data_IF_027661903970
#
_entry.id   IF_027661903970
#
_cell.length_a   1.000
_cell.length_b   1.000
_cell.length_c   1.000
_cell.angle_alpha   90.00
_cell.angle_beta   90.00
_cell.angle_gamma   90.00
#
_symmetry.space_group_name_H-M   'P 1'
#
loop_
_entity.id
_entity.type
_entity.pdbx_description
1 polymer ?
#
# COMPACT_ATOMS: atom_id res chain seq x y z
N UNK A 1 7.76 26.73 -11.31
CA UNK A 1 7.22 27.25 -9.86
C UNK A 1 6.02 26.51 -9.66
N UNK A 2 4.55 27.37 -10.40
CA UNK A 2 3.52 26.08 -10.05
C UNK A 2 3.33 24.85 -10.13
N UNK A 3 3.21 24.48 -11.24
CA UNK A 3 3.54 23.06 -11.27
C UNK A 3 4.18 22.11 -10.45
N UNK A 4 5.72 22.75 -9.94
CA UNK A 4 6.20 22.14 -8.62
C UNK A 4 5.56 22.05 -7.81
N UNK A 5 4.92 23.63 -7.54
CA UNK A 5 4.17 23.71 -5.85
C UNK A 5 3.04 22.61 -6.10
N UNK A 6 2.46 22.56 -7.02
CA UNK A 6 1.49 21.71 -7.08
C UNK A 6 1.67 19.96 -7.01
N UNK A 7 2.42 19.52 -7.50
CA UNK A 7 2.80 18.05 -7.06
C UNK A 7 3.18 17.94 -6.02
N UNK A 8 3.47 18.89 -5.20
CA UNK A 8 3.51 18.65 -3.82
C UNK A 8 2.67 18.93 -2.69
N UNK A 9 1.91 19.52 -3.42
CA UNK A 9 0.44 19.50 -2.46
C UNK A 9 -0.29 18.28 -2.72
N UNK A 10 -0.44 17.99 -4.14
CA UNK A 10 -1.11 16.18 -4.66
C UNK A 10 -0.24 15.42 -3.97
N UNK A 11 0.87 15.46 -3.38
CA UNK A 11 1.81 14.30 -2.66
C UNK A 11 1.43 14.29 -1.51
N UNK A 12 1.13 15.49 -0.40
CA UNK A 12 0.80 15.54 0.78
C UNK A 12 -0.85 15.10 0.93
N UNK A 13 -1.91 15.44 -0.48
CA UNK A 13 -3.00 14.74 -0.24
C UNK A 13 -3.01 12.93 -0.41
N UNK A 14 -2.25 12.71 -0.88
CA UNK A 14 -2.39 11.14 -1.51
C UNK A 14 -1.67 10.42 -0.20
N UNK A 15 -1.02 10.72 0.08
CA UNK A 15 -0.34 10.45 1.51
C UNK A 15 -1.70 9.50 2.11
N UNK A 16 -2.50 10.25 2.62
CA UNK A 16 -3.59 10.23 3.18
C UNK A 16 -4.67 9.17 3.14
N UNK A 17 -4.36 8.63 1.95
CA UNK A 17 -5.12 7.50 1.20
C UNK A 17 -5.13 6.32 1.35
N UNK A 18 -3.56 6.21 1.77
CA UNK A 18 -2.89 4.47 2.38
C UNK A 18 -3.95 4.59 3.65
N UNK A 19 -3.63 5.57 4.33
CA UNK A 19 -4.28 4.94 6.03
C UNK A 19 -5.73 5.14 5.91
N UNK A 20 -6.75 5.36 4.71
CA UNK A 20 -7.81 5.36 5.27
C UNK A 20 -8.83 3.93 4.30
N UNK A 21 -7.75 3.46 3.35
CA UNK A 21 -8.00 2.31 2.28
C UNK A 21 -9.27 1.57 2.77
N UNK A 22 -10.05 0.76 2.29
CA UNK A 22 -10.98 0.05 2.44
C UNK A 22 -12.64 0.86 3.27
N UNK A 23 -12.52 1.89 3.50
CA UNK A 23 -13.63 1.87 4.42
C UNK A 23 -13.93 3.60 4.36
N UNK A 24 -13.41 4.58 3.60
CA UNK A 24 -13.79 6.19 3.47
C UNK A 24 -14.77 5.89 2.27
N UNK A 25 -15.93 6.71 2.35
CA UNK A 25 -16.29 6.78 1.02
C UNK A 25 -15.31 7.81 0.05
N UNK A 26 -15.67 7.12 -1.17
CA UNK A 26 -14.80 8.18 -1.90
C UNK A 26 -15.11 9.86 -2.26
N UNK A 27 -16.26 10.26 -2.11
CA UNK A 27 -16.74 11.30 -1.83
C UNK A 27 -16.01 12.37 -0.79
N UNK A 28 -15.95 11.36 0.37
CA UNK A 28 -15.56 12.43 1.65
C UNK A 28 -14.22 12.51 0.95
N UNK A 29 -13.08 11.73 0.49
CA UNK A 29 -11.99 11.38 0.35
C UNK A 29 -11.48 12.50 -0.79
N UNK A 30 -12.36 12.80 -1.65
CA UNK A 30 -12.39 14.01 -2.44
C UNK A 30 -11.99 15.00 -2.06
N UNK A 31 -13.58 15.56 -1.13
CA UNK A 31 -13.88 16.80 -0.57
C UNK A 31 -12.55 17.11 0.03
N UNK A 32 -12.13 15.93 1.54
CA UNK A 32 -10.58 16.40 1.58
C UNK A 32 -9.02 16.83 1.14
N UNK A 33 -9.47 15.67 -0.28
CA UNK A 33 -8.61 16.01 -1.66
C UNK A 33 -8.20 17.66 -1.88
N UNK A 34 -9.59 18.15 -1.79
CA UNK A 34 -9.85 19.49 -2.01
C UNK A 34 -9.52 20.61 -0.40
N UNK A 35 -9.74 20.06 0.41
CA UNK A 35 -9.17 20.71 1.73
C UNK A 35 -7.86 21.07 2.06
N UNK A 36 -6.99 19.52 1.85
CA UNK A 36 -5.77 19.69 2.26
C UNK A 36 -5.08 20.66 1.21
N UNK A 37 -5.49 20.21 -0.07
CA UNK A 37 -4.60 21.08 -1.31
C UNK A 37 -4.95 22.01 -1.62
N UNK A 38 -6.23 23.15 -1.02
CA UNK A 38 -6.34 24.61 -0.99
C UNK A 38 -5.97 24.77 0.55
N UNK A 39 -6.15 24.47 1.38
CA UNK A 39 -5.87 24.94 2.35
C UNK A 39 -4.85 24.46 3.70
N UNK A 40 -4.80 23.34 3.72
CA UNK A 40 -4.33 23.00 4.99
C UNK A 40 -2.67 22.68 4.44
N UNK A 41 -2.23 22.35 3.94
CA UNK A 41 -0.99 22.19 3.07
C UNK A 41 -0.53 23.95 2.72
N UNK A 42 -1.41 24.63 1.91
CA UNK A 42 -0.84 25.80 1.59
C UNK A 42 -0.77 26.74 2.81
N UNK A 43 -1.53 26.36 3.88
CA UNK A 43 -0.94 27.28 5.29
C UNK A 43 0.42 27.32 5.53
N UNK A 44 0.21 25.82 5.78
CA UNK A 44 1.93 25.17 6.20
C UNK A 44 2.68 25.39 5.32
N UNK A 45 3.12 25.57 3.82
CA UNK A 45 3.38 26.15 3.14
C UNK A 45 3.58 27.72 3.02
N UNK A 46 2.65 28.39 3.49
CA UNK A 46 3.29 30.19 3.12
C UNK A 46 3.47 30.09 4.59
N UNK A 47 3.48 29.60 5.95
CA UNK A 47 4.23 29.83 7.09
C UNK A 47 5.56 29.34 7.42
N UNK A 48 5.98 28.42 5.94
CA UNK A 48 7.39 28.24 5.85
C UNK A 48 8.39 28.91 4.88
N UNK A 49 7.55 27.99 3.84
CA UNK A 49 8.58 28.21 2.77
C UNK A 49 8.17 29.55 1.80
N UNK A 50 6.63 30.46 2.07
CA UNK A 50 6.27 31.27 1.96
C UNK A 50 6.82 32.97 2.62
N UNK A 51 7.72 32.10 3.40
CA UNK A 51 8.51 33.42 4.06
C UNK A 51 7.33 33.60 4.92
N UNK A 52 6.38 32.86 5.67
CA UNK A 52 5.56 33.58 7.17
C UNK A 52 6.78 32.99 8.51
N UNK A 53 6.07 32.81 9.24
CA UNK A 53 6.29 33.04 10.83
C UNK A 53 7.42 32.15 11.36
N UNK A 54 7.19 30.80 10.96
CA UNK A 54 8.41 29.34 10.77
C UNK A 54 9.09 29.62 9.94
N UNK A 55 9.55 30.39 9.08
CA UNK A 55 10.59 30.88 8.44
C UNK A 55 11.30 31.73 9.16
N UNK A 56 10.37 33.08 9.86
CA UNK A 56 11.53 33.70 10.97
C UNK A 56 11.60 33.50 11.87
N UNK A 57 11.14 32.18 12.73
CA UNK A 57 11.88 31.71 14.10
C UNK A 57 13.52 30.45 13.31
N UNK A 58 13.33 30.62 11.83
CA UNK A 58 14.02 29.81 11.22
C UNK A 58 14.02 28.13 11.08
N UNK A 59 12.92 28.03 11.03
CA UNK A 59 12.55 26.26 10.73
C UNK A 59 12.97 26.41 9.22
N UNK A 60 13.46 24.90 9.14
CA UNK A 60 14.26 24.81 7.75
C UNK A 60 13.80 23.17 7.09
N UNK A 61 13.23 23.05 6.10
CA UNK A 61 12.66 22.11 5.57
C UNK A 61 12.89 21.81 3.76
N UNK A 62 14.09 21.45 3.74
CA UNK A 62 14.57 21.61 2.12
C UNK A 62 12.89 21.11 1.48
N UNK A 63 12.91 19.68 1.53
CA UNK A 63 12.01 19.62 0.34
C UNK A 63 10.68 18.93 0.44
N UNK A 64 10.35 18.88 2.04
CA UNK A 64 9.10 18.83 2.82
C UNK A 64 8.95 17.83 3.31
N UNK A 65 9.99 16.70 4.46
CA UNK A 65 9.99 15.99 4.93
C UNK A 65 9.00 15.90 6.29
N UNK A 66 8.70 17.38 6.35
CA UNK A 66 7.80 17.77 7.35
C UNK A 66 6.33 18.58 6.73
N UNK A 67 6.97 18.86 6.15
CA UNK A 67 5.73 19.92 5.25
C UNK A 67 5.01 19.49 4.36
N UNK A 68 5.26 18.55 3.87
CA UNK A 68 4.53 17.18 2.61
C UNK A 68 4.28 15.79 3.35
N UNK A 69 5.18 15.56 3.97
CA UNK A 69 5.29 14.11 4.37
C UNK A 69 4.64 13.91 5.67
N UNK A 70 5.16 14.73 6.85
CA UNK A 70 4.73 14.47 8.00
C UNK A 70 3.66 15.33 8.04
N UNK A 71 2.97 16.45 7.09
CA UNK A 71 1.52 16.85 6.95
C UNK A 71 0.68 15.68 6.32
N UNK A 72 1.08 15.12 5.17
CA UNK A 72 0.54 13.61 5.15
C UNK A 72 0.45 12.31 6.15
N UNK A 73 1.02 12.44 6.67
CA UNK A 73 1.06 11.13 7.65
C UNK A 73 0.28 11.42 8.68
N UNK A 74 0.72 12.37 8.96
CA UNK A 74 -0.29 13.18 10.65
C UNK A 74 -1.51 12.86 10.05
N UNK A 75 -2.02 13.34 9.39
CA UNK A 75 -3.52 13.80 8.74
C UNK A 75 -3.56 12.71 8.38
N UNK A 76 -3.00 11.50 7.87
CA UNK A 76 -3.23 10.00 7.50
C UNK A 76 -4.03 9.38 8.77
N UNK A 77 -3.17 9.46 9.93
CA UNK A 77 -3.30 8.88 11.36
C UNK A 77 -4.64 9.23 11.71
N UNK A 78 -5.07 10.98 11.75
CA UNK A 78 -6.18 11.88 12.30
C UNK A 78 -7.13 10.86 11.68
N UNK A 79 -6.75 10.90 10.37
CA UNK A 79 -8.37 10.54 9.34
C UNK A 79 -8.70 9.08 9.57
N UNK A 80 -7.42 8.20 9.99
CA UNK A 80 -7.35 6.67 9.99
C UNK A 80 -8.28 6.77 11.92
N UNK A 81 -8.30 7.48 12.48
CA UNK A 81 -8.72 7.75 14.28
C UNK A 81 -10.13 8.00 14.01
N UNK A 82 -10.53 9.18 13.21
CA UNK A 82 -11.81 9.62 13.00
C UNK A 82 -12.73 8.63 12.44
N UNK A 83 -12.37 7.72 11.20
CA UNK A 83 -13.06 6.87 10.68
C UNK A 83 -13.14 5.55 11.18
N UNK A 84 -12.37 5.28 12.10
CA UNK A 84 -12.08 3.92 12.57
C UNK A 84 -11.72 2.85 12.15
N UNK A 85 -11.58 1.72 12.51
CA UNK A 85 -10.82 0.52 12.34
C UNK A 85 -11.62 0.27 11.21
N UNK A 86 -11.15 -0.97 9.67
CA UNK A 86 -11.84 -1.38 9.13
C UNK A 86 -12.45 -3.02 9.89
N UNK A 87 -13.77 -3.22 8.98
CA UNK A 87 -14.10 -4.38 9.71
C UNK A 87 -13.60 -5.77 9.80
N UNK A 88 -14.07 -6.21 10.83
CA UNK A 88 -12.68 -7.28 11.73
C UNK A 88 -11.39 -7.71 11.51
N UNK A 89 -10.80 -6.13 11.91
CA UNK A 89 -9.50 -5.24 12.06
C UNK A 89 -9.03 -6.12 13.11
N UNK A 90 -9.78 -5.76 14.56
CA UNK A 90 -9.72 -6.11 15.73
C UNK A 90 -10.93 -7.39 16.66
N UNK A 91 -10.58 -8.26 16.97
CA UNK A 91 -11.17 -9.41 17.40
C UNK A 91 -12.24 -8.81 18.72
N UNK A 92 -12.85 -9.45 19.64
CA UNK A 92 -13.48 -8.53 20.66
C UNK A 92 -12.84 -9.31 21.72
N UNK A 93 -11.65 -9.48 21.77
CA UNK A 93 -10.49 -9.53 22.76
C UNK A 93 -9.72 -8.15 22.87
N UNK A 94 -9.65 -8.05 21.77
CA UNK A 94 -8.58 -6.84 21.16
C UNK A 94 -7.85 -7.20 20.68
N UNK A 95 -7.25 -8.60 20.29
CA UNK A 95 -6.41 -9.05 19.43
C UNK A 95 -6.91 -8.06 17.91
N UNK A 96 -5.33 -8.28 17.61
CA UNK A 96 -5.18 -7.59 16.03
C UNK A 96 -5.61 -8.60 14.97
N UNK A 97 -6.08 -8.35 14.29
CA UNK A 97 -6.58 -9.31 13.11
C UNK A 97 -5.62 -8.87 11.51
N UNK A 98 -4.96 -9.76 11.16
CA UNK A 98 -4.40 -9.00 9.66
C UNK A 98 -5.36 -9.71 8.35
N UNK A 99 -5.32 -8.34 8.10
CA UNK A 99 -5.89 -8.37 6.28
C UNK A 99 -4.96 -7.90 4.87
N UNK A 100 -4.36 -8.81 4.75
CA UNK A 100 -3.50 -9.37 3.45
C UNK A 100 -4.12 -8.32 2.61
N UNK A 101 -3.33 -7.39 2.07
CA UNK A 101 -3.30 -6.70 0.43
C UNK A 101 -3.34 -7.97 -0.66
N UNK A 102 -3.69 -7.82 -1.78
CA UNK A 102 -4.11 -8.94 -3.22
C UNK A 102 -2.77 -9.20 -4.01
N UNK A 103 -2.17 -8.33 -3.90
CA UNK A 103 -0.89 -8.33 -4.51
C UNK A 103 0.63 -7.45 -3.90
N UNK A 104 1.75 -8.72 -3.55
CA UNK A 104 2.78 -8.12 -3.04
C UNK A 104 3.82 -7.63 -3.83
N UNK A 105 3.58 -8.12 -5.13
CA UNK A 105 4.68 -7.76 -6.48
C UNK A 105 3.93 -6.34 -7.19
N UNK A 106 2.72 -5.85 -6.94
CA UNK A 106 2.32 -5.03 -7.42
C UNK A 106 2.78 -3.74 -6.00
N UNK A 107 2.59 -3.85 -5.13
CA UNK A 107 3.45 -3.20 -4.09
C UNK A 107 4.43 -2.97 -3.63
N UNK A 108 5.70 -3.72 -4.39
CA UNK A 108 6.74 -3.68 -4.14
C UNK A 108 7.24 -2.84 -5.19
N UNK A 109 6.49 -3.33 -6.92
CA UNK A 109 6.48 -2.53 -7.98
C UNK A 109 6.09 -1.02 -7.71
N UNK A 110 5.48 -0.31 -7.15
CA UNK A 110 5.11 1.02 -6.47
C UNK A 110 5.91 1.57 -6.07
N UNK A 111 6.28 0.70 -4.95
CA UNK A 111 7.71 1.41 -3.99
C UNK A 111 8.66 1.67 -4.99
N UNK A 112 9.10 0.94 -6.03
CA UNK A 112 10.14 1.26 -6.84
C UNK A 112 9.91 2.32 -7.92
N UNK A 113 8.91 2.78 -8.29
CA UNK A 113 8.33 3.59 -9.13
C UNK A 113 8.46 4.66 -8.45
N UNK A 114 8.55 4.90 -7.34
CA UNK A 114 8.39 5.70 -6.45
C UNK A 114 9.41 6.20 -5.44
N UNK A 115 10.61 5.28 -5.82
CA UNK A 115 11.57 5.24 -5.36
C UNK A 115 12.83 6.22 -6.66
N UNK A 116 12.06 5.73 -7.47
CA UNK A 116 12.70 6.98 -8.60
C UNK A 116 12.16 7.71 -9.11
N UNK A 117 10.78 7.84 -8.81
CA UNK A 117 10.41 9.29 -8.75
C UNK A 117 10.96 10.36 -7.77
N UNK A 118 11.50 9.67 -6.67
CA UNK A 118 11.97 10.90 -5.71
C UNK A 118 13.32 11.62 -5.93
N UNK A 119 13.98 10.86 -7.03
CA UNK A 119 15.02 11.97 -7.80
C UNK A 119 14.27 13.52 -8.12
N UNK A 120 13.36 12.91 -8.81
CA UNK A 120 12.91 13.98 -9.15
C UNK A 120 12.08 15.12 -8.18
N UNK A 121 11.46 14.69 -6.99
CA UNK A 121 11.28 15.45 -5.69
C UNK A 121 12.26 16.21 -5.23
N UNK A 122 13.68 15.49 -4.82
CA UNK A 122 14.14 15.65 -3.89
C UNK A 122 14.83 16.99 -4.75
N UNK A 123 15.91 16.11 -6.21
CA UNK A 123 16.39 16.73 -6.97
C UNK A 123 16.32 17.73 -7.58
N UNK A 124 15.00 17.58 -8.17
CA UNK A 124 13.28 18.72 -8.85
C UNK A 124 13.68 19.88 -7.75
N UNK A 125 13.87 19.93 -6.18
CA UNK A 125 13.64 20.88 -4.90
C UNK A 125 14.85 21.81 -5.35
N UNK A 126 15.58 21.31 -6.33
CA UNK A 126 16.95 22.30 -6.26
C UNK A 126 17.32 23.24 -7.05
N UNK A 127 15.92 23.18 -7.94
CA UNK A 127 15.27 24.64 -8.83
C UNK A 127 16.71 25.22 -9.71
N UNK A 128 17.32 25.40 -9.27
CA UNK A 128 18.81 25.85 -10.49
C UNK A 128 20.10 25.01 -10.17
N UNK A 129 20.53 24.77 -11.34
CA UNK A 129 21.25 23.85 -11.71
C UNK A 129 23.06 24.98 -11.95
N UNK A 130 22.26 25.74 -12.43
CA UNK A 130 23.20 27.19 -12.93
C UNK A 130 22.93 28.53 -12.37
N UNK A 131 23.44 29.27 -11.85
CA UNK A 131 23.86 30.39 -11.14
C UNK A 131 24.53 31.42 -12.66
N UNK A 132 23.99 32.56 -12.09
CA UNK A 132 24.81 33.64 -12.68
C UNK A 132 25.18 34.69 -11.79
N UNK A 133 26.47 34.32 -11.68
CA UNK A 133 27.22 35.62 -10.50
C UNK A 133 28.03 36.51 -11.28
N UNK A 134 28.00 38.12 -11.06
CA UNK A 134 28.90 38.56 -12.03
C UNK A 134 28.72 38.94 -12.76
N UNK A 135 27.68 38.47 -13.46
CA UNK A 135 27.37 37.79 -15.05
C UNK A 135 28.39 36.68 -16.41
N UNK A 136 29.01 36.09 -14.96
CA UNK A 136 29.29 34.74 -15.61
C UNK A 136 28.40 33.82 -15.20
N UNK A 137 28.45 32.68 -15.56
CA UNK A 137 27.62 31.23 -15.50
C UNK A 137 28.35 30.52 -14.65
N UNK A 138 27.84 30.23 -13.36
CA UNK A 138 28.70 29.34 -12.58
C UNK A 138 27.94 28.18 -12.40
N UNK A 139 28.74 27.33 -11.89
CA UNK A 139 28.04 25.75 -12.01
C UNK A 139 28.03 25.47 -10.39
N UNK A 140 27.84 26.46 -9.08
CA UNK A 140 27.92 26.15 -7.84
C UNK A 140 26.73 25.11 -7.30
N UNK A 141 25.92 25.23 -8.06
CA UNK A 141 24.37 24.57 -8.55
C UNK A 141 24.99 23.10 -8.12
N UNK A 142 25.75 22.41 -9.26
CA UNK A 142 26.01 21.24 -9.45
C UNK A 142 26.36 20.73 -7.78
N UNK A 143 27.30 21.04 -6.94
CA UNK A 143 27.69 20.58 -5.35
C UNK A 143 26.77 20.64 -5.04
N UNK A 144 25.34 21.13 -4.42
CA UNK A 144 24.07 20.88 -4.08
C UNK A 144 22.97 19.50 -4.53
N UNK A 145 23.08 19.90 -6.00
CA UNK A 145 22.51 18.95 -6.64
C UNK A 145 23.26 17.28 -6.28
N UNK A 146 24.26 17.53 -6.48
CA UNK A 146 25.57 16.09 -6.09
C UNK A 146 25.00 15.64 -4.71
N UNK A 147 24.77 16.36 -3.83
CA UNK A 147 24.50 16.03 -2.23
C UNK A 147 23.38 15.91 -2.48
N UNK A 148 22.09 16.59 -2.59
CA UNK A 148 20.87 15.69 -2.49
C UNK A 148 20.65 14.53 -3.62
N UNK A 149 21.36 14.33 -4.16
CA UNK A 149 21.38 13.35 -5.20
C UNK A 149 22.25 11.80 -4.11
N UNK A 150 23.06 12.32 -3.56
CA UNK A 150 23.51 11.29 -2.82
C UNK A 150 23.25 11.38 -1.64
N UNK A 151 22.61 11.84 -0.70
CA UNK A 151 21.23 11.88 0.57
C UNK A 151 20.18 11.10 0.05
N UNK A 152 19.96 11.25 -1.44
CA UNK A 152 18.38 10.77 -1.66
C UNK A 152 18.71 9.01 -1.63
N UNK A 153 20.04 8.73 -2.86
CA UNK A 153 20.18 7.10 -2.90
C UNK A 153 20.83 6.26 -1.11
N UNK A 154 21.62 7.13 -0.93
CA UNK A 154 21.73 6.35 0.79
C UNK A 154 20.86 6.45 1.36
N UNK A 155 19.82 7.42 1.86
CA UNK A 155 19.13 7.27 2.37
C UNK A 155 17.83 6.34 1.90
N UNK A 156 17.65 5.90 0.84
CA UNK A 156 16.45 4.72 0.32
C UNK A 156 17.14 3.09 0.91
N UNK A 157 18.41 3.46 0.53
CA UNK A 157 19.47 2.09 0.86
C UNK A 157 18.93 1.65 2.60
N UNK A 158 19.83 3.05 3.42
CA UNK A 158 19.83 2.51 4.77
C UNK A 158 18.32 2.55 5.37
N UNK A 159 17.26 3.31 4.89
CA UNK A 159 16.34 3.22 5.00
C UNK A 159 15.45 1.56 4.96
N UNK A 160 15.85 0.42 3.75
CA UNK A 160 15.66 -0.63 3.40
C UNK A 160 16.39 -1.43 4.27
N UNK A 161 17.68 -1.16 4.79
CA UNK A 161 18.19 -2.14 5.64
C UNK A 161 17.76 -2.19 7.00
N UNK A 162 17.72 -0.38 7.45
CA UNK A 162 16.72 -0.50 8.61
C UNK A 162 15.64 -1.08 9.55
N UNK A 163 14.86 -1.14 8.12
CA UNK A 163 13.56 -1.94 8.12
C UNK A 163 13.74 -3.40 8.39
N UNK A 164 14.66 -4.37 7.15
CA UNK A 164 15.30 -5.33 7.07
C UNK A 164 15.48 -5.38 8.59
N UNK A 165 16.49 -4.60 9.28
CA UNK A 165 17.08 -5.08 10.32
C UNK A 165 16.07 -5.61 11.88
N UNK A 166 14.51 -4.18 11.91
CA UNK A 166 13.44 -3.94 12.40
C UNK A 166 12.95 -4.97 12.75
N UNK A 167 12.70 -5.64 11.20
CA UNK A 167 11.63 -7.14 11.27
C UNK A 167 11.69 -7.87 11.65
N UNK A 168 13.25 -7.96 11.06
CA UNK A 168 14.00 -9.24 11.58
C UNK A 168 14.06 -9.97 13.33
N UNK A 169 14.02 -8.48 13.49
CA UNK A 169 14.54 -8.26 15.37
C UNK A 169 12.76 -9.45 15.51
N UNK A 170 11.53 -8.59 15.26
CA UNK A 170 10.49 -8.37 15.52
C UNK A 170 9.75 -9.96 15.07
N UNK A 171 9.96 -10.23 13.86
CA UNK A 171 8.92 -11.56 13.42
C UNK A 171 10.03 -12.82 13.01
N UNK A 172 11.26 -12.79 13.25
CA UNK A 172 12.18 -13.30 12.60
C UNK A 172 12.70 -13.94 11.16
N UNK A 173 12.11 -13.43 10.76
CA UNK A 173 12.31 -13.19 8.94
C UNK A 173 12.13 -11.66 8.35
N UNK A 174 12.64 -11.39 7.90
CA UNK A 174 12.71 -10.41 6.28
C UNK A 174 11.25 -9.96 6.16
N UNK A 175 10.77 -8.84 6.31
CA UNK A 175 9.37 -9.30 5.47
C UNK A 175 10.11 -7.79 5.00
N UNK A 176 9.26 -8.48 3.15
CA UNK A 176 9.13 -7.39 2.36
C UNK A 176 8.97 -6.38 2.34
N UNK A 177 7.63 -6.24 2.38
CA UNK A 177 6.45 -4.95 2.93
C UNK A 177 7.31 -3.87 3.70
N UNK A 178 7.75 -4.35 5.11
CA UNK A 178 8.60 -3.60 6.00
C UNK A 178 9.72 -2.99 5.17
N UNK A 179 10.27 -3.93 4.44
CA UNK A 179 11.62 -3.48 3.81
C UNK A 179 11.66 -2.40 2.63
N UNK A 180 10.14 -2.86 1.91
CA UNK A 180 9.58 -1.55 0.94
C UNK A 180 9.23 -0.07 1.35
N UNK A 181 8.65 -0.07 2.65
CA UNK A 181 7.65 1.08 3.59
C UNK A 181 8.82 1.27 3.99
N UNK A 182 10.05 0.77 4.58
CA UNK A 182 11.50 1.37 5.20
C UNK A 182 12.52 2.20 3.75
N UNK A 183 12.40 1.41 2.65
CA UNK A 183 12.75 2.24 1.89
C UNK A 183 12.53 3.93 1.50
N UNK A 184 11.04 4.04 1.54
CA UNK A 184 10.40 4.68 1.68
C UNK A 184 10.46 5.64 2.76
N UNK A 185 10.75 5.35 4.15
CA UNK A 185 10.52 6.05 5.10
C UNK A 185 11.84 6.72 5.31
N UNK A 186 13.23 5.67 4.77
CA UNK A 186 14.12 6.68 4.67
C UNK A 186 14.44 7.88 3.57
N UNK A 187 13.62 7.34 2.66
CA UNK A 187 13.62 8.44 1.67
C UNK A 187 13.07 9.56 2.43
N UNK A 188 11.93 9.19 3.06
CA UNK A 188 11.07 10.83 3.77
C UNK A 188 12.48 11.16 4.69
N UNK A 189 12.74 10.64 5.45
CA UNK A 189 13.53 11.09 6.07
C UNK A 189 14.92 11.98 5.92
N UNK A 190 15.25 11.87 4.95
CA UNK A 190 16.50 12.57 4.17
C UNK A 190 15.68 13.63 3.41
N UNK A 191 14.14 13.48 2.90
CA UNK A 191 13.85 14.64 2.36
C UNK A 191 13.94 15.90 2.40
N UNK A 192 13.53 16.18 3.81
CA UNK A 192 13.84 17.78 4.86
C UNK A 192 15.83 18.22 4.57
N UNK A 193 16.07 17.81 4.98
CA UNK A 193 17.33 17.88 4.94
C UNK A 193 18.78 17.16 4.14
N UNK A 194 17.95 17.08 2.83
CA UNK A 194 19.23 16.68 1.67
C UNK A 194 19.94 17.15 1.44
N UNK A 195 19.99 19.04 1.30
CA UNK A 195 20.91 19.98 1.07
C UNK A 195 21.96 20.14 2.22
N UNK A 196 21.55 19.95 3.45
CA UNK A 196 22.74 20.73 4.59
C UNK A 196 23.04 18.81 5.36
N UNK A 197 22.70 17.42 5.18
CA UNK A 197 23.05 16.58 5.58
C UNK A 197 24.30 16.11 5.09
N UNK A 198 25.23 15.64 6.09
CA UNK A 198 26.45 14.93 5.94
C UNK A 198 25.91 13.92 5.27
N UNK A 199 26.64 12.96 4.60
CA UNK A 199 26.61 11.85 3.54
C UNK A 199 26.30 10.51 5.12
N UNK A 200 27.51 10.57 6.10
CA UNK A 200 27.31 9.62 6.97
C UNK A 200 25.63 9.93 8.03
N UNK A 201 25.34 11.53 8.16
CA UNK A 201 24.09 11.49 8.47
C UNK A 201 22.80 11.48 7.89
N UNK A 202 22.73 11.74 6.68
CA UNK A 202 21.52 10.44 5.62
C UNK A 202 21.84 9.22 6.12
N UNK A 203 22.59 8.62 6.12
CA UNK A 203 22.81 7.20 6.65
C UNK A 203 22.31 6.84 7.74
N UNK A 204 22.50 7.30 8.85
CA UNK A 204 22.35 7.17 10.26
C UNK A 204 20.77 7.52 10.43
N UNK A 205 20.13 8.37 9.56
CA UNK A 205 19.13 9.38 9.98
C UNK A 205 18.05 8.15 8.94
N UNK A 206 18.43 8.11 7.90
CA UNK A 206 17.71 6.90 7.16
C UNK A 206 17.12 5.43 7.97
N UNK A 207 18.40 5.04 8.26
CA UNK A 207 18.68 3.82 9.19
C UNK A 207 17.96 3.48 10.32
N UNK A 208 17.95 4.93 10.73
CA UNK A 208 16.74 4.38 12.15
C UNK A 208 15.41 4.86 11.89
N UNK A 209 15.07 6.05 10.95
CA UNK A 209 13.51 5.73 10.06
C UNK A 209 13.55 4.31 9.47
N UNK A 210 14.46 3.92 9.06
CA UNK A 210 13.99 1.98 8.66
C UNK A 210 13.57 1.17 9.90
N UNK A 211 14.47 1.56 10.76
CA UNK A 211 13.92 0.54 11.70
C UNK A 211 13.08 0.82 12.87
N UNK A 212 12.75 1.96 13.01
CA UNK A 212 11.92 2.64 13.71
C UNK A 212 10.26 2.00 13.29
N UNK A 213 10.11 2.05 11.87
CA UNK A 213 9.31 1.85 11.14
C UNK A 213 8.23 0.73 11.55
N UNK A 214 8.53 -0.19 11.26
CA UNK A 214 7.94 -1.52 12.32
C UNK A 214 7.70 -1.20 13.67
N UNK A 215 8.55 -0.71 14.64
CA UNK A 215 8.07 -0.53 16.42
C UNK A 215 6.95 0.44 16.23
N UNK A 216 6.62 1.69 15.20
CA UNK A 216 5.65 2.32 15.21
C UNK A 216 4.61 1.76 14.37
N UNK A 217 4.49 0.94 13.80
CA UNK A 217 3.53 0.59 13.09
C UNK A 217 2.95 -0.16 14.26
N UNK A 218 3.69 -1.18 14.74
CA UNK A 218 2.96 -1.90 15.88
C UNK A 218 2.45 -1.33 16.98
N UNK A 219 3.15 0.04 17.31
CA UNK A 219 2.63 0.95 18.36
C UNK A 219 1.19 1.73 18.14
N UNK A 220 1.05 1.57 16.59
CA UNK A 220 -0.05 2.64 15.89
C UNK A 220 -1.26 1.41 16.32
N UNK A 221 -0.76 0.21 15.33
CA UNK A 221 -1.64 -1.19 15.35
C UNK A 221 -2.70 -1.41 16.60
N UNK A 222 -1.69 -1.92 17.97
CA UNK A 222 -1.38 -2.78 18.51
C UNK A 222 -2.22 -1.95 20.55
N UNK A 223 -1.47 -0.86 19.92
CA UNK A 223 -1.48 -0.08 21.32
C UNK A 223 -2.87 1.21 21.31
N UNK A 224 -2.58 1.83 19.93
CA UNK A 224 -3.44 3.11 19.52
C UNK A 224 -4.89 2.21 19.09
N UNK A 225 -4.97 1.12 18.27
CA UNK A 225 -5.64 0.78 17.66
C UNK A 225 -6.40 1.56 16.65
N UNK A 226 -5.49 2.66 16.36
CA UNK A 226 -5.62 2.83 14.67
C UNK A 226 -5.41 2.11 13.72
N UNK A 227 -6.59 2.12 12.83
CA UNK A 227 -6.22 1.06 11.52
C UNK A 227 -4.64 1.56 10.32
N UNK A 228 -3.93 2.44 10.40
CA UNK A 228 -3.22 2.71 9.13
C UNK A 228 -2.87 1.62 8.35
N UNK A 229 -3.59 1.32 7.33
CA UNK A 229 -3.43 0.05 6.10
C UNK A 229 -2.39 0.51 5.69
N UNK A 230 -1.77 1.49 5.07
CA UNK A 230 -0.47 1.34 4.31
C UNK A 230 0.71 1.71 5.38
N UNK A 231 0.69 2.24 7.22
CA UNK A 231 1.76 2.25 7.58
C UNK A 231 2.05 3.88 6.93
N UNK A 232 1.26 4.45 6.73
CA UNK A 232 1.29 6.21 6.29
C UNK A 232 1.94 6.53 7.64
N UNK A 233 1.47 7.17 8.73
CA UNK A 233 2.18 7.65 9.72
C UNK A 233 3.63 7.09 10.23
N UNK A 234 4.04 5.83 10.38
CA UNK A 234 5.36 5.27 10.03
C UNK A 234 6.79 5.60 9.33
N UNK A 235 5.92 5.60 8.09
CA UNK A 235 6.64 6.34 7.00
C UNK A 235 6.42 7.23 6.48
N UNK A 236 5.58 8.24 6.51
CA UNK A 236 5.58 9.61 6.00
C UNK A 236 5.79 10.43 7.69
N UNK A 237 4.73 9.96 8.40
CA UNK A 237 4.49 11.16 9.71
C UNK A 237 6.04 11.01 11.21
N UNK A 238 5.97 9.96 10.99
CA UNK A 238 6.95 9.69 12.04
C UNK A 238 8.12 9.96 11.48
N UNK A 239 8.37 9.34 10.12
CA UNK A 239 9.95 9.38 9.29
C UNK A 239 10.30 10.70 9.04
N UNK A 240 9.61 11.39 8.64
CA UNK A 240 9.19 13.36 8.80
C UNK A 240 9.85 13.88 9.66
N UNK A 241 8.70 13.81 10.70
CA UNK A 241 9.35 14.41 12.00
C UNK A 241 10.93 14.08 12.66
N UNK A 242 11.19 12.78 12.52
CA UNK A 242 12.58 12.37 13.02
C UNK A 242 13.54 13.14 12.10
N UNK A 243 13.35 12.93 10.44
CA UNK A 243 14.30 13.46 9.95
C UNK A 243 15.11 14.85 9.83
N UNK A 244 13.47 15.87 9.98
CA UNK A 244 13.98 17.71 10.60
C UNK A 244 14.17 17.73 11.97
N UNK A 245 14.09 16.86 12.66
CA UNK A 245 14.81 17.02 14.37
C UNK A 245 16.28 16.59 14.27
N UNK A 246 16.46 15.51 13.10
CA UNK A 246 17.80 15.02 13.38
C UNK A 246 18.47 16.09 12.75
N UNK A 247 18.59 17.10 12.06
CA UNK A 247 19.43 17.93 11.05
C UNK A 247 20.28 18.69 11.89
N UNK A 248 20.17 19.44 12.90
CA UNK A 248 20.80 20.11 13.76
C UNK A 248 21.80 19.36 14.41
N UNK A 249 22.08 17.73 14.34
CA UNK A 249 22.64 17.17 14.96
C UNK A 249 23.74 16.25 13.79
N UNK A 250 23.48 16.56 12.52
CA UNK A 250 23.78 15.75 10.91
C UNK A 250 24.40 16.92 9.92
N UNK A 251 24.15 18.37 10.38
CA UNK A 251 24.58 19.41 9.85
C UNK A 251 25.69 19.73 8.94
N UNK A 252 25.78 19.51 7.94
CA UNK A 252 27.37 20.08 7.12
C UNK A 252 28.34 20.72 8.06
N UNK A 253 27.63 21.85 8.95
CA UNK A 253 28.42 22.77 9.73
C UNK A 253 28.61 22.82 10.91
N UNK A 254 27.85 21.30 11.22
CA UNK A 254 28.03 21.20 13.00
C UNK A 254 26.84 21.28 13.61
N UNK A 255 26.63 21.05 14.64
CA UNK A 255 25.51 21.19 15.68
C UNK A 255 25.17 22.37 15.84
N UNK A 256 23.91 22.88 15.55
CA UNK A 256 23.45 24.34 16.08
C UNK A 256 21.95 24.16 17.26
N UNK A 257 21.75 24.88 18.85
CA UNK A 257 20.88 24.51 19.15
C UNK A 257 19.82 25.44 18.64
N UNK A 258 20.30 26.79 18.42
CA UNK A 258 19.07 27.24 17.54
C UNK A 258 18.35 26.98 16.65
N UNK A 259 18.59 25.83 15.71
CA UNK A 259 18.12 25.33 14.78
C UNK A 259 17.34 24.29 14.93
N UNK A 260 17.93 23.76 16.27
CA UNK A 260 17.14 22.40 16.97
C UNK A 260 16.05 23.03 17.46
N UNK A 261 16.01 24.10 18.53
CA UNK A 261 14.78 24.83 19.10
C UNK A 261 13.51 25.34 17.62
N UNK A 262 14.35 25.74 16.52
CA UNK A 262 13.65 26.00 15.44
C UNK A 262 12.60 24.85 14.70
N UNK A 263 13.60 24.01 14.57
CA UNK A 263 12.95 22.74 14.17
C UNK A 263 11.90 21.71 15.38
N UNK A 264 11.93 21.80 16.88
CA UNK A 264 10.97 21.53 17.49
C UNK A 264 9.70 22.43 17.43
N UNK A 265 9.68 23.92 17.46
CA UNK A 265 8.64 24.70 17.14
C UNK A 265 7.76 24.41 15.96
N UNK A 266 9.16 24.32 14.61
CA UNK A 266 8.30 23.87 13.47
C UNK A 266 7.22 22.82 13.33
N UNK A 267 8.11 21.59 13.90
CA UNK A 267 6.94 20.29 14.20
C UNK A 267 6.21 20.32 14.84
N UNK A 268 6.06 21.13 16.29
CA UNK A 268 5.05 21.19 16.89
C UNK A 268 3.92 22.16 16.38
N UNK A 269 4.22 23.14 15.61
CA UNK A 269 3.16 24.14 15.34
C UNK A 269 2.21 23.03 13.65
N UNK A 270 3.20 22.36 12.95
CA UNK A 270 2.74 21.80 11.76
C UNK A 270 1.60 20.50 12.02
N UNK A 271 2.23 19.89 13.27
CA UNK A 271 1.40 19.18 13.82
C UNK A 271 0.29 19.22 14.26
N UNK A 272 0.39 20.46 15.35
CA UNK A 272 -1.21 20.46 15.52
C UNK A 272 -2.17 21.40 14.89
N UNK A 273 -1.71 22.11 13.64
CA UNK A 273 -2.55 22.36 12.79
C UNK A 273 -2.80 21.53 12.17
N UNK A 274 -2.05 20.44 10.96
CA UNK A 274 -2.20 19.07 10.29
C UNK A 274 -3.35 18.70 11.53
N UNK A 275 -3.42 17.88 12.40
CA UNK A 275 -4.60 17.35 13.34
C UNK A 275 -5.45 18.00 13.84
N UNK A 276 -5.32 19.10 14.01
CA UNK A 276 -6.99 20.07 14.44
C UNK A 276 -7.79 20.17 12.56
N UNK A 277 -6.97 20.28 11.59
CA UNK A 277 -7.73 20.89 10.58
C UNK A 277 -8.28 19.23 9.96
N UNK A 278 -7.28 18.49 10.04
CA UNK A 278 -7.99 17.49 9.67
C UNK A 278 -9.10 16.61 10.27
N UNK A 279 -8.85 16.66 11.81
CA UNK A 279 -9.96 16.68 12.39
C UNK A 279 -11.13 17.01 12.19
N UNK A 280 -11.31 18.63 11.40
CA UNK A 280 -12.56 19.23 11.88
C UNK A 280 -13.31 18.93 10.30
N UNK A 281 -12.21 18.83 9.45
CA UNK A 281 -13.11 18.33 8.36
C UNK A 281 -13.58 16.62 8.24
N UNK A 282 -12.57 15.80 8.57
CA UNK A 282 -13.59 14.45 8.59
C UNK A 282 -14.38 14.56 10.16
N UNK A 283 -14.66 14.77 11.03
CA UNK A 283 -15.52 15.62 11.54
C UNK A 283 -16.93 16.15 11.52
N UNK A 284 -16.87 16.78 10.35
CA UNK A 284 -18.25 17.32 9.73
C UNK A 284 -18.80 16.06 8.93
N UNK A 285 -17.61 15.30 8.32
CA UNK A 285 -18.34 14.45 7.16
C UNK A 285 -18.95 13.55 8.34
N UNK A 286 -18.28 13.00 9.38
CA UNK A 286 -18.58 11.64 10.30
C UNK A 286 -19.84 12.38 11.25
N UNK A 287 -20.00 13.47 11.64
CA UNK A 287 -21.10 14.14 11.96
C UNK A 287 -22.71 14.41 10.86
N UNK A 288 -22.09 14.22 9.54
CA UNK A 288 -23.30 14.19 8.72
C UNK A 288 -23.71 12.90 8.12
N UNK A 289 -23.09 11.81 9.29
CA UNK A 289 -22.68 10.37 8.36
C UNK A 289 -22.04 9.63 6.82
N UNK A 290 -21.02 10.60 6.65
CA UNK A 290 -20.93 10.58 5.18
C UNK A 290 -19.19 10.16 5.12
N UNK A 291 -18.50 10.38 6.31
CA UNK A 291 -17.36 10.08 6.36
C UNK A 291 -16.44 8.45 5.65
N UNK A 292 -17.49 7.31 6.42
CA UNK A 292 -17.15 6.19 6.03
C UNK A 292 -17.80 5.54 5.24
N UNK A 293 -17.88 4.31 4.32
CA UNK A 293 -19.06 3.12 3.48
C UNK A 293 -19.69 2.85 4.66
N UNK A 294 -20.57 2.06 3.98
CA UNK A 294 -22.05 1.08 5.14
C UNK A 294 -20.80 -0.33 5.02
N UNK A 295 -21.27 -0.98 6.17
CA UNK A 295 -20.30 -2.65 6.33
C UNK A 295 -20.79 -3.27 5.20
N UNK A 296 -22.07 -3.07 4.79
CA UNK A 296 -22.13 -3.91 3.38
C UNK A 296 -21.53 -3.51 2.25
N UNK A 297 -21.47 -2.61 1.98
CA UNK A 297 -20.42 -2.24 0.93
C UNK A 297 -18.56 -2.39 1.41
N UNK A 298 -18.46 -2.17 2.60
CA UNK A 298 -16.91 -2.70 3.02
C UNK A 298 -16.55 -3.86 2.89
N UNK A 299 -17.67 -4.88 2.69
CA UNK A 299 -17.58 -6.49 2.62
C UNK A 299 -17.72 -6.86 1.34
N UNK A 300 -18.80 -6.29 0.86
CA UNK A 300 -18.44 -6.10 -0.89
C UNK A 300 -17.31 -5.87 -1.57
N UNK A 301 -17.09 -5.25 -1.09
CA UNK A 301 -15.72 -4.38 -1.86
C UNK A 301 -15.76 -2.80 -2.50
N UNK A 302 -15.06 -1.75 -2.52
CA UNK A 302 -14.91 -0.32 -3.39
C UNK A 302 -14.89 -0.56 -4.38
N UNK A 303 -14.44 -1.30 -4.68
CA UNK A 303 -14.29 -1.38 -6.37
C UNK A 303 -15.36 -1.93 -7.17
N UNK A 304 -16.95 -2.43 -6.73
CA UNK A 304 -17.43 -3.05 -6.52
C UNK A 304 -18.99 -1.66 -6.30
N UNK A 305 -18.85 -1.17 -4.97
CA UNK A 305 -19.79 -0.93 -4.09
C UNK A 305 -19.33 1.01 -4.48
N UNK A 306 -18.62 1.26 -4.88
CA UNK A 306 -18.04 2.62 -5.30
C UNK A 306 -17.89 3.05 -6.93
N UNK A 307 -17.49 1.93 -7.74
CA UNK A 307 -17.38 2.17 -9.13
C UNK A 307 -17.91 1.52 -9.60
N UNK A 308 -18.55 0.18 -9.80
CA UNK A 308 -19.36 -0.94 -10.00
C UNK A 308 -18.48 -1.30 -11.09
N UNK A 309 -16.91 -1.72 -10.46
CA UNK A 309 -16.12 -2.60 -11.52
C UNK A 309 -15.48 -3.85 -10.56
N UNK A 310 -15.46 -4.86 -10.90
CA UNK A 310 -14.97 -6.08 -10.30
C UNK A 310 -13.66 -6.08 -10.60
N UNK A 311 -12.62 -6.17 -10.01
CA UNK A 311 -11.39 -5.76 -10.10
C UNK A 311 -10.68 -6.48 -10.44
N UNK A 312 -10.90 -7.82 -9.78
CA UNK A 312 -10.09 -9.26 -9.80
C UNK A 312 -11.62 -10.25 -9.92
N UNK A 313 -11.79 -10.30 -10.77
CA UNK A 313 -13.11 -11.56 -10.77
C UNK A 313 -12.78 -12.78 -11.17
N UNK A 314 -11.46 -13.43 -11.34
CA UNK A 314 -11.14 -14.59 -10.86
C UNK A 314 -10.85 -15.10 -9.70
N UNK A 315 -10.76 -14.03 -8.98
CA UNK A 315 -10.59 -14.38 -7.07
C UNK A 315 -11.88 -14.72 -6.39
N UNK A 316 -13.00 -14.11 -6.98
CA UNK A 316 -14.52 -14.50 -6.60
C UNK A 316 -14.85 -13.16 -5.56
N UNK A 317 -16.24 -13.44 -4.81
CA UNK A 317 -16.26 -12.21 -3.94
C UNK A 317 -16.10 -13.21 -2.45
N UNK A 318 -15.01 -12.55 -2.09
CA UNK A 318 -14.59 -12.91 -0.16
C UNK A 318 -15.94 -12.51 0.57
N UNK A 319 -16.75 -13.70 0.60
CA UNK A 319 -18.09 -14.18 1.81
C UNK A 319 -19.35 -13.93 1.29
N UNK A 320 -19.22 -14.46 -0.60
CA UNK A 320 -20.53 -14.88 -1.14
C UNK A 320 -20.17 -16.40 -0.71
N UNK A 321 -20.48 -17.05 0.20
CA UNK A 321 -21.21 -18.74 0.23
C UNK A 321 -22.08 -18.73 -0.91
N UNK A 322 -21.63 -19.31 -2.11
CA UNK A 322 -22.80 -19.52 -2.93
C UNK A 322 -23.73 -20.44 -2.12
N UNK A 323 -24.44 -19.87 -1.39
CA UNK A 323 -25.90 -20.78 -0.79
C UNK A 323 -25.49 -22.37 -2.36
N UNK A 324 -25.11 -23.36 -2.21
CA UNK A 324 -25.31 -24.15 -3.19
C UNK A 324 -26.50 -24.55 -3.89
N UNK A 325 -26.72 -23.52 -4.18
CA UNK A 325 -27.93 -23.55 -5.21
C UNK A 325 -26.79 -23.36 -6.54
N UNK A 326 -26.69 -25.15 -7.25
CA UNK A 326 -26.67 -25.52 -8.18
C UNK A 326 -27.43 -25.05 -9.20
N UNK A 327 -27.97 -24.34 -9.75
CA UNK A 327 -28.71 -23.82 -10.57
C UNK A 327 -28.75 -25.43 -11.46
N UNK A 328 -29.67 -26.06 -11.14
CA UNK A 328 -30.20 -27.14 -12.15
C UNK A 328 -31.05 -26.44 -12.89
N UNK A 329 -30.53 -26.12 -14.12
CA UNK A 329 -31.09 -25.52 -15.19
C UNK A 329 -31.97 -27.20 -15.88
N UNK A 330 -33.37 -27.34 -14.86
CA UNK A 330 -33.79 -27.78 -15.54
C UNK A 330 -33.90 -28.18 -16.93
N UNK A 331 -33.61 -28.77 -17.79
CA UNK A 331 -33.86 -28.66 -19.50
C UNK A 331 -34.99 -29.98 -19.25
N UNK A 332 -35.64 -30.10 -18.59
CA UNK A 332 -36.67 -31.00 -18.85
C UNK A 332 -37.94 -31.00 -19.48
N UNK A 333 -38.24 -29.80 -19.98
CA UNK A 333 -39.26 -29.06 -20.62
C UNK A 333 -38.62 -28.47 -21.79
N UNK A 334 -39.02 -28.58 -23.25
CA UNK A 334 -38.97 -28.99 -24.49
C UNK A 334 -37.79 -29.41 -25.70
N UNK A 335 -37.61 -30.67 -25.39
CA UNK A 335 -37.31 -31.06 -26.76
C UNK A 335 -38.27 -32.37 -27.16
N UNK A 336 -38.38 -31.77 -28.54
CA UNK A 336 -39.49 -32.58 -29.07
C UNK A 336 -39.24 -34.30 -29.49
N UNK A 337 -39.79 -35.09 -29.07
CA UNK A 337 -39.61 -36.41 -29.35
C UNK A 337 -39.65 -36.81 -29.87
N UNK A 338 -38.55 -37.09 -30.63
CA UNK A 338 -38.64 -37.76 -32.52
C UNK A 338 -38.52 -39.37 -32.05
N UNK A 339 -39.66 -39.78 -32.30
CA UNK A 339 -40.16 -41.30 -32.75
C UNK A 339 -39.21 -41.77 -33.48
N UNK A 340 -39.16 -43.11 -32.80
CA UNK A 340 -38.06 -44.53 -33.99
C UNK A 340 -36.70 -44.35 -34.15
N UNK A 341 -36.00 -45.50 -33.59
CA UNK A 341 -34.90 -46.02 -33.55
C UNK A 341 -33.71 -46.33 -32.85
N UNK A 342 -33.81 -47.37 -32.40
CA UNK A 342 -32.59 -48.05 -31.13
C UNK A 342 -31.64 -48.43 -31.92
N UNK A 343 -30.98 -47.03 -31.94
CA UNK A 343 -29.67 -47.01 -32.03
C UNK A 343 -28.52 -46.75 -30.57
N UNK A 344 -27.71 -47.45 -30.23
CA UNK A 344 -27.02 -47.59 -28.83
C UNK A 344 -26.05 -45.66 -28.94
N UNK A 345 -27.16 -44.90 -28.76
CA UNK A 345 -26.34 -43.59 -28.55
C UNK A 345 -25.31 -43.55 -27.41
N UNK A 346 -24.19 -43.26 -27.89
CA UNK A 346 -22.85 -42.80 -27.09
C UNK A 346 -23.64 -41.89 -26.15
N UNK A 347 -23.42 -42.19 -24.67
CA UNK A 347 -23.74 -41.52 -23.38
C UNK A 347 -23.14 -40.08 -23.35
N UNK A 348 -23.07 -39.10 -23.78
CA UNK A 348 -21.70 -38.22 -23.14
C UNK A 348 -22.12 -38.05 -21.90
N UNK A 349 -21.05 -38.09 -21.48
CA UNK A 349 -20.61 -37.72 -19.72
C UNK A 349 -19.47 -36.80 -19.68
N UNK A 350 -19.50 -35.86 -18.31
CA UNK A 350 -18.26 -35.24 -18.17
C UNK A 350 -17.91 -35.34 -16.88
N UNK A 351 -16.33 -35.68 -16.86
CA UNK A 351 -15.84 -35.52 -15.78
C UNK A 351 -15.28 -34.61 -15.48
N UNK A 352 -15.44 -34.18 -14.32
CA UNK A 352 -15.09 -33.09 -13.77
C UNK A 352 -13.78 -33.71 -12.48
N UNK A 353 -12.90 -32.73 -12.07
CA UNK A 353 -11.77 -32.92 -11.57
C UNK A 353 -11.34 -31.44 -10.75
N UNK A 354 -10.74 -31.28 -9.60
CA UNK A 354 -10.46 -30.19 -9.14
C UNK A 354 -8.52 -30.99 -8.63
N UNK A 355 -7.71 -30.20 -9.05
CA UNK A 355 -6.40 -30.68 -9.24
C UNK A 355 -5.66 -29.84 -8.21
N UNK A 356 -4.18 -30.30 -8.37
CA UNK A 356 -2.98 -29.11 -7.76
C UNK A 356 -2.58 -28.56 -9.12
N UNK A 357 -2.12 -27.28 -8.83
CA UNK A 357 -1.47 -26.66 -10.80
C UNK A 357 -0.53 -27.18 -11.13
N UNK A 358 0.42 -28.05 -9.75
CA UNK A 358 1.90 -28.63 -10.34
C UNK A 358 1.75 -29.66 -11.23
N UNK A 359 0.70 -30.34 -11.08
CA UNK A 359 -0.13 -31.25 -11.47
C UNK A 359 -1.01 -31.73 -13.08
N UNK A 360 -1.31 -30.42 -13.54
CA UNK A 360 -2.07 -30.28 -14.85
C UNK A 360 -1.09 -30.90 -16.11
N UNK A 361 0.24 -30.76 -15.84
CA UNK A 361 1.36 -31.41 -16.79
C UNK A 361 1.07 -32.67 -17.29
N UNK A 362 1.19 -33.31 -16.03
CA UNK A 362 1.18 -34.85 -15.69
C UNK A 362 -0.12 -35.49 -16.24
N UNK A 363 -1.47 -34.70 -16.07
CA UNK A 363 -2.14 -34.89 -16.88
C UNK A 363 -2.77 -35.04 -18.10
N UNK A 364 -2.19 -33.70 -18.73
CA UNK A 364 -2.55 -33.33 -20.26
C UNK A 364 -1.52 -34.66 -20.86
N UNK A 365 -0.46 -35.27 -20.27
CA UNK A 365 -0.14 -35.88 -20.63
C UNK A 365 -0.78 -37.66 -20.92
N UNK A 366 -1.24 -37.88 -19.47
CA UNK A 366 -2.17 -39.06 -19.50
C UNK A 366 -3.30 -39.22 -19.96
N UNK A 367 -4.36 -37.94 -20.18
CA UNK A 367 -5.22 -38.07 -21.36
C UNK A 367 -4.92 -37.81 -22.56
N UNK A 368 -3.67 -37.52 -23.27
CA UNK A 368 -3.18 -37.58 -24.48
C UNK A 368 -2.85 -38.86 -24.74
N UNK A 369 -2.47 -40.05 -24.04
CA UNK A 369 -2.10 -41.17 -24.23
C UNK A 369 -3.54 -41.93 -24.24
N UNK A 370 -4.44 -41.85 -23.75
CA UNK A 370 -6.07 -42.25 -23.96
C UNK A 370 -6.88 -41.64 -24.82
N UNK A 371 -6.03 -41.08 -25.52
CA UNK A 371 -6.61 -40.37 -27.01
C UNK A 371 -7.80 -39.03 -26.60
N UNK A 372 -8.02 -38.82 -25.52
CA UNK A 372 -8.50 -37.68 -24.48
C UNK A 372 -7.60 -36.43 -24.48
N UNK A 373 -7.33 -35.80 -25.41
CA UNK A 373 -6.37 -34.52 -24.96
C UNK A 373 -7.12 -33.33 -24.88
N UNK A 374 -8.52 -33.05 -24.78
CA UNK A 374 -9.57 -32.22 -25.36
C UNK A 374 -9.93 -32.01 -23.45
N UNK A 375 -9.53 -30.64 -22.85
CA UNK A 375 -10.24 -30.10 -21.79
C UNK A 375 -10.39 -28.75 -21.46
N UNK A 376 -10.95 -28.70 -20.54
CA UNK A 376 -11.34 -27.31 -20.17
C UNK A 376 -10.48 -27.20 -19.12
N UNK A 377 -10.16 -25.69 -18.69
CA UNK A 377 -9.20 -25.60 -17.62
C UNK A 377 -9.36 -24.36 -16.79
N UNK A 378 -10.46 -24.69 -15.79
CA UNK A 378 -10.55 -23.46 -15.02
C UNK A 378 -9.78 -23.36 -13.42
N UNK A 379 -9.01 -21.73 -13.38
CA UNK A 379 -8.59 -21.19 -12.06
C UNK A 379 -9.26 -21.39 -10.85
N UNK A 380 -9.27 -22.06 -9.75
CA UNK A 380 -10.32 -22.51 -8.22
C UNK A 380 -9.28 -21.42 -7.74
N UNK A 381 -10.01 -21.45 -6.32
CA UNK A 381 -9.37 -21.60 -5.05
C UNK A 381 -10.39 -22.48 -4.10
N UNK A 382 -9.62 -23.51 -3.22
CA UNK A 382 -10.37 -24.28 -2.57
C UNK A 382 -9.46 -24.89 -1.42
N UNK A 383 -10.00 -25.39 -0.08
CA UNK A 383 -9.60 -26.17 0.70
C UNK A 383 -9.80 -27.39 1.04
N UNK A 384 -8.98 -28.06 1.02
CA UNK A 384 -8.54 -29.72 0.89
C UNK A 384 -7.60 -30.33 2.21
N UNK A 385 -7.62 -31.86 2.17
CA UNK A 385 -6.58 -32.11 2.85
C UNK A 385 -5.25 -31.75 3.14
N UNK A 386 -4.66 -30.63 2.66
CA UNK A 386 -3.13 -29.95 2.61
C UNK A 386 -3.82 -28.83 3.77
N UNK A 387 -2.44 -29.32 4.58
CA UNK A 387 -1.84 -28.38 5.74
C UNK A 387 -2.07 -26.91 5.14
N UNK A 388 -2.65 -25.85 5.93
CA UNK A 388 -2.58 -24.46 5.46
C UNK A 388 -1.64 -23.76 5.72
N UNK A 389 -1.22 -23.31 4.40
CA UNK A 389 0.06 -22.25 4.51
C UNK A 389 0.16 -21.45 5.67
N UNK A 390 1.01 -20.72 6.36
CA UNK A 390 1.33 -19.50 6.69
C UNK A 390 1.83 -19.20 6.00
N UNK A 391 0.93 -17.71 5.69
CA UNK A 391 1.59 -16.55 5.29
C UNK A 391 2.10 -15.06 5.99
N UNK A 392 2.46 -14.39 5.68
CA UNK A 392 3.25 -13.03 6.19
C UNK A 392 2.77 -12.01 5.98
N UNK A 393 2.40 -10.96 6.58
CA UNK A 393 2.13 -9.78 6.11
C UNK A 393 2.26 -8.63 7.32
N UNK A 394 3.42 -8.02 7.21
CA UNK A 394 3.68 -6.61 7.93
C UNK A 394 3.99 -7.32 9.29
N UNK A 395 4.99 -8.79 9.10
CA UNK A 395 5.81 -9.12 10.31
C UNK A 395 4.07 -10.12 11.47
N UNK A 396 3.37 -10.14 10.89
CA UNK A 396 2.04 -10.79 11.66
C UNK A 396 1.89 -12.26 10.31
N UNK A 397 1.84 -13.01 10.83
CA UNK A 397 1.70 -14.65 10.37
C UNK A 397 -0.08 -14.63 10.03
N UNK A 398 -0.37 -14.97 8.87
CA UNK A 398 -2.22 -14.98 8.48
C UNK A 398 -1.97 -16.18 8.18
N UNK A 399 -3.00 -17.28 7.99
CA UNK A 399 -3.00 -18.77 7.61
C UNK A 399 -4.14 -18.74 6.23
N UNK A 400 -3.11 -18.88 5.47
CA UNK A 400 -3.81 -18.95 4.27
C UNK A 400 -4.88 -20.27 3.68
N UNK A 401 -6.15 -20.07 3.88
CA UNK A 401 -7.02 -20.86 4.11
C UNK A 401 -7.19 -22.00 3.29
N UNK A 402 -7.82 -21.00 1.53
CA UNK A 402 -7.97 -21.41 0.52
C UNK A 402 -6.40 -21.36 -0.45
N UNK A 403 -6.29 -22.34 -0.51
CA UNK A 403 -5.24 -22.59 -1.58
C UNK A 403 -5.41 -22.82 -3.64
N UNK A 404 -5.08 -22.06 -4.19
CA UNK A 404 -4.94 -22.41 -5.52
C UNK A 404 -5.23 -23.80 -6.34
N UNK A 405 -6.08 -23.95 -6.83
CA UNK A 405 -6.30 -25.39 -7.18
C UNK A 405 -7.09 -25.03 -9.19
N UNK A 406 -7.35 -26.10 -9.73
CA UNK A 406 -7.18 -26.22 -11.14
C UNK A 406 -8.06 -27.05 -11.48
N UNK A 407 -9.42 -26.49 -12.07
CA UNK A 407 -10.65 -27.25 -11.90
C UNK A 407 -10.38 -28.01 -13.49
N UNK A 408 -10.48 -29.52 -13.60
CA UNK A 408 -10.71 -29.81 -15.11
C UNK A 408 -11.71 -30.36 -15.59
N UNK A 409 -12.15 -30.02 -16.54
CA UNK A 409 -13.80 -30.83 -17.29
C UNK A 409 -13.03 -31.47 -18.63
N UNK A 410 -13.51 -32.61 -18.50
CA UNK A 410 -13.49 -33.42 -20.05
C UNK A 410 -14.56 -33.90 -20.50
N UNK A 411 -15.24 -33.84 -21.53
CA UNK A 411 -16.40 -34.34 -22.17
C UNK A 411 -16.24 -35.34 -22.86
N UNK A 412 -16.93 -36.65 -22.79
CA UNK A 412 -15.99 -37.44 -23.65
C UNK A 412 -17.65 -38.18 -23.82
N UNK A 413 -17.51 -38.89 -25.16
CA UNK A 413 -18.35 -39.99 -25.81
C UNK A 413 -18.27 -41.21 -26.13
N UNK A 414 -16.86 -41.28 -26.76
CA UNK A 414 -16.68 -42.94 -27.52
C UNK A 414 -15.99 -43.18 -25.95
N UNK A 415 -14.99 -42.85 -25.04
CA UNK A 415 -13.90 -42.92 -23.92
C UNK A 415 -14.55 -43.21 -23.22
N UNK A 416 -15.00 -44.52 -21.87
CA UNK A 416 -15.30 -44.84 -20.94
C UNK A 416 -14.70 -43.50 -19.50
N UNK A 417 -15.65 -42.92 -19.40
CA UNK A 417 -15.74 -41.61 -18.08
C UNK A 417 -14.73 -42.11 -17.08
N UNK A 418 -14.62 -43.86 -16.51
CA UNK A 418 -14.09 -44.09 -15.68
C UNK A 418 -12.53 -44.51 -16.24
N UNK A 419 -12.15 -44.26 -17.05
CA UNK A 419 -10.97 -44.43 -17.75
C UNK A 419 -10.21 -43.02 -17.32
N UNK A 420 -11.02 -41.97 -18.15
CA UNK A 420 -10.94 -40.58 -17.68
C UNK A 420 -10.51 -40.57 -16.46
N UNK A 421 -10.84 -40.80 -15.43
CA UNK A 421 -11.41 -40.47 -13.85
C UNK A 421 -10.11 -41.31 -13.84
N UNK A 422 -9.92 -42.22 -13.79
CA UNK A 422 -7.91 -43.04 -13.60
C UNK A 422 -6.98 -42.31 -14.20
N UNK A 423 -7.07 -41.90 -15.49
CA UNK A 423 -6.08 -40.72 -16.17
C UNK A 423 -5.71 -39.49 -15.65
N UNK A 424 -6.65 -38.85 -14.68
CA UNK A 424 -6.40 -37.99 -13.69
C UNK A 424 -6.08 -38.61 -12.57
N UNK A 425 -6.19 -39.14 -12.04
CA UNK A 425 -5.84 -39.56 -10.54
C UNK A 425 -4.51 -39.83 -10.20
#
# INVERSE_FOLDING_TARGET
DWLFGAVFAMTAATIVSGAVAGRAKLRAYVAYVIAISAVIYPVVAGITWGGGFLAGVGFTDFAGGMIVHGVGGIAGLTAAYMLGPRMDRYSEDGSTNVIPGHSMTFAVLGTLVLAFGWYGFNVGTTATVFAVEEGALTLDGFAVVGRVAMATTVGMAAGAVGAAIGSLYLTKKVDTLYVANGLLAGLVAVTGIADLVTWWGAILVALICGLQLPLVFEFVSDKMKIDDVCAVFPVHGSAGVIGVLALPFVHVNGFSMDLLVSQVIGVAVITAWTVLATAAVFGVFKAAGQARVTPEHERDGLDVSEHGVETYPEFGKPGVATDGGSAVVDTTENSPRADGGEEAGSEIKMVTAVVRPDKLGDIKQALAEINAPSLTVTNVSGRGSQPAKKGQWRGEEFTVDLHQKVKIEVVVADIPADEVAEAIA
#
